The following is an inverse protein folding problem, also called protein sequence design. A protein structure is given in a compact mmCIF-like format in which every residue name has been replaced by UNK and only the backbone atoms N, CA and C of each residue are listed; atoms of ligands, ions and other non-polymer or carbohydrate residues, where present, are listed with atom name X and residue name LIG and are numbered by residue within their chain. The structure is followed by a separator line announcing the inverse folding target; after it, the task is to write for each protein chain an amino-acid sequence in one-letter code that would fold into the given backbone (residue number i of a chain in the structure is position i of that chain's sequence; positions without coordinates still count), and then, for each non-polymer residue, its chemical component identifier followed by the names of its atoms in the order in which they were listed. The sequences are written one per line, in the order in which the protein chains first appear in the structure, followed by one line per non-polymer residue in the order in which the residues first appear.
data_IF_026068956272
#
_entry.id   IF_026068956272
#
_cell.length_a   1.000
_cell.length_b   1.000
_cell.length_c   1.000
_cell.angle_alpha   90.00
_cell.angle_beta   90.00
_cell.angle_gamma   90.00
#
_symmetry.space_group_name_H-M   'P 1'
#
loop_
_entity.id
_entity.type
_entity.pdbx_description
1 polymer ?
#
# COMPACT_ATOMS: atom_id res chain seq x y z
N UNK A 1 -25.98 10.08 -10.94
CA UNK A 1 -24.80 10.10 -10.58
C UNK A 1 -24.44 11.72 -10.83
N UNK A 2 -23.73 12.33 -10.03
CA UNK A 2 -23.60 13.70 -9.40
C UNK A 2 -22.11 14.17 -10.06
N UNK A 3 -22.05 15.61 -10.92
CA UNK A 3 -20.81 15.55 -11.37
C UNK A 3 -20.51 16.45 -11.10
N UNK A 4 -19.23 16.77 -10.67
CA UNK A 4 -18.76 18.36 -10.16
C UNK A 4 -17.37 18.35 -10.89
N UNK A 5 -17.20 19.54 -11.28
CA UNK A 5 -16.05 20.11 -12.05
C UNK A 5 -14.98 20.75 -11.25
N UNK A 6 -14.05 20.59 -10.63
CA UNK A 6 -12.99 20.74 -9.95
C UNK A 6 -11.85 21.49 -10.67
N UNK A 7 -11.61 22.77 -10.38
CA UNK A 7 -10.55 24.34 -11.08
C UNK A 7 -9.63 24.47 -9.58
N UNK A 8 -8.41 24.34 -9.35
CA UNK A 8 -7.80 25.26 -8.62
C UNK A 8 -8.13 24.70 -7.23
N UNK A 9 -8.88 25.91 -6.61
CA UNK A 9 -9.87 25.57 -4.93
C UNK A 9 -11.09 25.78 -5.37
N UNK A 10 -11.44 26.00 -6.54
CA UNK A 10 -13.37 26.00 -7.29
C UNK A 10 -13.79 24.79 -7.48
N UNK A 11 -15.10 24.53 -6.71
CA UNK A 11 -16.10 23.15 -7.53
C UNK A 11 -17.10 23.84 -7.84
N UNK A 12 -17.74 23.15 -8.92
CA UNK A 12 -19.30 23.54 -8.74
C UNK A 12 -19.54 22.01 -9.80
N UNK A 13 -20.79 22.18 -9.09
CA UNK A 13 -22.23 21.08 -9.38
C UNK A 13 -22.10 21.09 -11.24
N UNK A 14 -22.26 20.83 -11.84
CA UNK A 14 -21.81 20.02 -13.53
C UNK A 14 -23.45 19.32 -13.24
N UNK A 15 -24.25 18.81 -12.94
CA UNK A 15 -25.62 17.83 -13.26
C UNK A 15 -26.65 18.91 -12.02
N UNK A 16 -27.62 18.77 -12.54
CA UNK A 16 -28.66 18.18 -11.64
C UNK A 16 -28.87 18.23 -10.41
N UNK A 17 -29.37 18.46 -9.04
CA UNK A 17 -28.83 18.08 -7.79
C UNK A 17 -30.05 16.81 -7.63
N UNK A 18 -29.55 15.53 -7.77
CA UNK A 18 -30.15 14.32 -7.25
C UNK A 18 -31.23 14.46 -6.30
N UNK A 19 -32.31 13.88 -6.01
CA UNK A 19 -33.06 13.74 -4.48
C UNK A 19 -32.09 12.97 -3.61
N UNK A 20 -31.41 13.21 -3.04
CA UNK A 20 -31.10 12.67 -1.52
C UNK A 20 -31.99 12.41 -0.79
N UNK A 21 -32.40 11.24 0.07
CA UNK A 21 -33.17 10.53 0.41
C UNK A 21 -32.57 9.54 1.73
N UNK A 22 -33.25 10.24 3.10
CA UNK A 22 -32.42 9.13 4.54
C UNK A 22 -32.86 7.88 4.22
N UNK A 23 -31.68 7.39 4.64
CA UNK A 23 -31.41 5.80 4.51
C UNK A 23 -30.83 5.25 3.65
N UNK A 24 -30.19 6.31 2.34
CA UNK A 24 -29.35 5.68 0.83
C UNK A 24 -28.31 5.16 1.44
N UNK A 25 -28.10 4.06 1.19
CA UNK A 25 -27.05 3.52 1.06
C UNK A 25 -26.23 2.78 -0.35
N UNK A 26 -24.89 2.76 -0.75
CA UNK A 26 -24.05 2.77 -1.84
C UNK A 26 -24.94 3.14 -3.00
N UNK A 27 -25.81 4.07 -3.03
CA UNK A 27 -27.22 4.67 -4.09
C UNK A 27 -26.46 5.96 -4.79
N UNK A 28 -25.88 6.35 -4.45
CA UNK A 28 -25.49 7.79 -4.84
C UNK A 28 -23.86 7.66 -4.98
N UNK A 29 -23.61 8.10 -6.34
CA UNK A 29 -21.61 8.52 -6.02
C UNK A 29 -21.81 10.35 -6.77
N UNK A 30 -20.31 10.41 -7.11
CA UNK A 30 -20.21 11.76 -6.97
C UNK A 30 -19.01 11.27 -8.39
N UNK A 31 -19.27 11.85 -9.41
CA UNK A 31 -17.63 11.80 -10.10
C UNK A 31 -17.40 13.38 -10.64
N UNK A 32 -15.94 13.63 -10.30
CA UNK A 32 -15.20 14.82 -10.10
C UNK A 32 -14.34 14.68 -11.50
N UNK A 33 -14.68 15.82 -12.11
CA UNK A 33 -13.68 16.24 -13.30
C UNK A 33 -12.40 17.26 -12.56
N UNK A 34 -11.27 16.95 -12.41
CA UNK A 34 -10.17 17.78 -12.41
C UNK A 34 -9.21 18.59 -13.24
N UNK A 35 -9.41 19.92 -13.10
CA UNK A 35 -8.10 20.68 -13.60
C UNK A 35 -7.08 19.98 -13.75
N UNK A 36 -5.97 20.65 -14.58
CA UNK A 36 -4.69 20.28 -14.70
C UNK A 36 -3.88 20.60 -13.23
N UNK A 37 -3.98 21.48 -12.14
CA UNK A 37 -3.71 22.05 -11.40
C UNK A 37 -3.52 20.88 -10.15
N UNK A 38 -4.26 19.69 -10.20
CA UNK A 38 -4.36 18.75 -9.14
C UNK A 38 -3.59 16.93 -10.17
N UNK A 39 -2.83 17.41 -11.19
CA UNK A 39 -1.77 16.54 -11.24
C UNK A 39 -1.10 16.09 -10.47
N UNK A 40 -0.41 14.70 -10.45
CA UNK A 40 0.23 14.40 -9.63
C UNK A 40 0.01 14.85 -7.73
N UNK A 41 -1.53 15.11 -7.28
CA UNK A 41 -1.89 14.80 -6.47
C UNK A 41 -2.06 14.03 -5.89
N UNK A 42 -2.30 13.24 -4.32
CA UNK A 42 -3.12 12.45 -3.86
C UNK A 42 -4.61 13.43 -3.55
N UNK A 43 -5.50 12.93 -4.09
CA UNK A 43 -6.67 14.09 -3.75
C UNK A 43 -7.53 12.27 -2.76
N UNK A 44 -8.19 13.45 -2.11
CA UNK A 44 -9.23 12.95 -0.63
C UNK A 44 -10.78 13.77 -0.48
N UNK A 45 -11.60 12.73 -1.05
CA UNK A 45 -13.09 13.77 -0.88
C UNK A 45 -13.82 13.50 0.67
N UNK A 46 -13.88 14.89 0.83
CA UNK A 46 -14.78 15.23 2.33
C UNK A 46 -15.81 15.48 2.31
N UNK A 47 -16.81 14.72 2.82
CA UNK A 47 -18.47 14.67 2.89
C UNK A 47 -18.91 15.37 4.13
N UNK A 48 -19.74 16.17 4.46
CA UNK A 48 -20.29 16.62 5.48
C UNK A 48 -21.39 16.97 5.67
N UNK A 49 -22.79 17.06 6.75
CA UNK A 49 -23.91 16.86 6.50
C UNK A 49 -24.44 17.48 8.00
N UNK A 50 -23.07 18.40 8.47
CA UNK A 50 -23.10 19.38 9.68
C UNK A 50 -23.46 19.03 10.91
N UNK A 51 -23.06 17.60 10.71
CA UNK A 51 -23.07 16.12 12.02
C UNK A 51 -22.19 15.71 12.01
N UNK A 52 -22.22 14.83 10.92
CA UNK A 52 -21.10 14.20 10.50
C UNK A 52 -20.02 14.68 9.79
N UNK A 53 -18.37 14.31 9.51
CA UNK A 53 -17.79 14.57 8.36
C UNK A 53 -16.96 13.46 8.04
N UNK A 54 -16.40 13.28 7.19
CA UNK A 54 -16.06 11.84 6.53
C UNK A 54 -15.52 11.79 5.48
N UNK A 55 -14.10 11.51 5.81
CA UNK A 55 -12.74 11.26 4.27
C UNK A 55 -12.75 10.18 4.03
N UNK A 56 -12.65 10.29 2.16
CA UNK A 56 -12.95 9.11 1.52
C UNK A 56 -11.90 9.40 1.09
N UNK A 57 -10.37 8.29 1.04
CA UNK A 57 -9.40 7.92 0.58
C UNK A 57 -9.22 7.46 -0.97
N UNK A 58 -8.09 7.85 -1.55
CA UNK A 58 -8.24 7.16 -3.00
C UNK A 58 -8.57 5.83 -3.82
N UNK A 59 -8.07 4.84 -2.68
CA UNK A 59 -7.82 3.35 -2.61
C UNK A 59 -9.58 3.03 -2.46
N UNK A 60 -10.36 3.85 -2.20
CA UNK A 60 -11.60 3.72 -2.07
C UNK A 60 -12.65 4.69 -2.93
N UNK A 61 -11.96 4.99 -3.99
CA UNK A 61 -12.55 5.63 -5.33
C UNK A 61 -12.59 4.95 -6.45
N UNK A 62 -13.33 5.22 -7.42
CA UNK A 62 -13.52 4.10 -8.47
C UNK A 62 -13.41 5.04 -9.78
N UNK A 63 -11.81 5.10 -10.08
CA UNK A 63 -11.36 6.55 -11.08
C UNK A 63 -11.63 7.48 -10.30
N UNK A 64 -12.44 8.67 -11.06
CA UNK A 64 -12.77 9.92 -10.50
C UNK A 64 -13.93 10.20 -9.89
N UNK A 65 -14.35 8.64 -9.46
CA UNK A 65 -15.86 8.64 -8.79
C UNK A 65 -16.08 8.05 -7.68
N UNK A 66 -16.82 8.55 -6.31
CA UNK A 66 -16.52 8.19 -4.89
C UNK A 66 -18.44 7.97 -4.79
N UNK A 67 -18.37 7.11 -3.77
CA UNK A 67 -19.79 6.63 -3.27
C UNK A 67 -20.01 7.70 -2.04
N UNK A 68 -21.08 8.24 -1.91
CA UNK A 68 -21.42 9.49 -0.92
C UNK A 68 -21.99 8.42 0.46
N UNK A 69 -20.92 8.23 0.99
CA UNK A 69 -21.08 7.45 2.67
C UNK A 69 -22.28 7.88 2.92
N UNK A 70 -22.92 6.96 3.99
CA UNK A 70 -24.28 6.91 4.55
C UNK A 70 -24.79 7.11 5.57
N UNK A 71 -23.83 7.81 6.22
CA UNK A 71 -23.83 8.52 7.69
C UNK A 71 -23.88 9.92 7.11
N UNK A 72 -23.85 10.31 5.86
CA UNK A 72 -23.85 11.55 5.71
C UNK A 72 -24.96 11.87 4.67
N UNK A 73 -26.26 10.44 4.29
CA UNK A 73 -27.72 10.73 4.22
C UNK A 73 -28.37 9.95 4.95
N UNK A 74 -27.80 9.94 6.40
CA UNK A 74 -28.73 9.28 7.60
C UNK A 74 -29.75 10.10 8.44
N UNK A 75 -29.79 11.35 7.95
CA UNK A 75 -30.77 12.31 9.06
C UNK A 75 -31.30 13.03 8.00
N UNK A 76 -32.79 12.82 7.67
CA UNK A 76 -33.39 14.43 7.23
C UNK A 76 -33.28 15.18 7.26
N UNK A 77 -33.84 16.34 6.59
CA UNK A 77 -33.70 17.93 7.00
C UNK A 77 -32.29 18.36 6.60
N UNK A 78 -31.03 18.05 6.46
CA UNK A 78 -29.72 18.21 6.55
C UNK A 78 -29.02 18.50 4.94
N UNK A 79 -28.30 19.54 5.15
CA UNK A 79 -27.83 19.49 3.78
C UNK A 79 -26.33 18.27 3.57
N UNK A 80 -26.47 17.88 2.27
CA UNK A 80 -25.24 16.89 2.36
C UNK A 80 -23.93 17.25 1.55
N UNK A 81 -23.11 18.01 2.01
CA UNK A 81 -21.93 18.49 0.77
C UNK A 81 -20.71 17.66 0.68
N UNK A 82 -19.81 18.26 -0.35
CA UNK A 82 -18.72 17.23 -0.55
C UNK A 82 -17.43 18.50 -0.98
N UNK A 83 -16.07 18.44 -0.53
CA UNK A 83 -15.24 19.24 -0.98
C UNK A 83 -14.18 18.02 -1.10
N UNK A 84 -12.91 18.17 -1.95
CA UNK A 84 -12.10 17.66 -1.86
C UNK A 84 -10.65 19.05 -1.57
N UNK A 85 -9.56 17.90 -0.99
CA UNK A 85 -8.57 18.13 -0.86
C UNK A 85 -7.36 17.26 -1.54
N UNK A 86 -6.15 17.87 -2.13
CA UNK A 86 -5.13 17.20 -2.54
C UNK A 86 -3.87 17.61 -1.75
N UNK A 87 -2.96 16.35 -2.04
CA UNK A 87 -1.52 16.17 -1.07
C UNK A 87 -0.51 15.78 -2.30
N UNK A 88 0.95 15.79 -1.54
CA UNK A 88 1.73 15.94 -2.02
C UNK A 88 2.95 15.64 -1.54
N UNK A 89 3.86 14.75 -1.63
CA UNK A 89 5.03 14.76 -1.09
C UNK A 89 5.80 15.89 -0.48
N UNK A 90 5.81 16.79 -1.67
CA UNK A 90 6.42 18.12 -1.30
C UNK A 90 5.98 19.41 0.17
N UNK A 91 4.66 18.73 0.48
CA UNK A 91 3.50 19.33 1.47
C UNK A 91 2.75 20.58 0.39
N UNK A 92 2.72 20.44 -0.36
CA UNK A 92 1.86 20.85 -1.24
C UNK A 92 0.19 20.46 -0.78
N UNK A 93 -0.89 21.57 -0.18
CA UNK A 93 -2.22 21.41 0.08
C UNK A 93 -2.94 22.01 -0.63
N UNK A 94 -3.95 21.64 -1.69
CA UNK A 94 -4.60 22.23 -2.89
C UNK A 94 -5.87 21.76 -2.11
N UNK A 95 -6.63 22.95 -1.14
CA UNK A 95 -8.42 22.48 -0.82
C UNK A 95 -8.99 22.61 -1.96
N UNK A 96 -10.95 22.50 -1.86
CA UNK A 96 -11.60 23.01 -2.72
C UNK A 96 -12.87 24.04 -1.69
N UNK A 97 -13.57 24.26 -2.28
CA UNK A 97 -14.67 25.20 -1.65
C UNK A 97 -15.75 23.83 -1.04
N UNK A 98 -16.71 23.83 -0.56
CA UNK A 98 -17.88 22.75 -0.02
C UNK A 98 -19.08 23.16 -1.43
N UNK A 99 -19.30 22.05 -2.02
CA UNK A 99 -20.08 22.00 -2.96
C UNK A 99 -21.22 21.57 -2.15
N UNK A 100 -22.67 21.94 -2.33
CA UNK A 100 -23.62 21.37 -1.66
C UNK A 100 -24.59 20.06 -2.63
N UNK A 101 -24.70 19.20 -2.33
CA UNK A 101 -24.89 17.51 -3.01
C UNK A 101 -27.02 17.77 -2.67
N UNK A 102 -27.28 19.23 -2.10
CA UNK A 102 -28.81 18.80 -1.65
C UNK A 102 -29.03 18.30 -0.19
N UNK A 103 -30.45 18.95 -0.26
CA UNK A 103 -31.14 18.48 0.99
C UNK A 103 -31.33 16.91 1.10
N UNK A 104 -31.33 16.60 2.34
CA UNK A 104 -31.51 14.86 2.30
C UNK A 104 -32.64 15.20 2.90
N UNK A 105 -34.12 14.52 1.81
CA UNK A 105 -35.49 14.11 2.24
C UNK A 105 -35.68 13.07 2.95
N UNK A 106 -36.74 13.24 3.29
CA UNK A 106 -37.35 12.69 4.39
C UNK A 106 -37.70 11.02 3.28
N UNK A 107 -37.52 9.75 3.70
CA UNK A 107 -37.95 8.58 2.67
C UNK A 107 -38.61 7.48 3.66
N UNK A 108 -39.47 6.87 3.15
CA UNK A 108 -39.83 5.61 3.41
C UNK A 108 -38.92 4.75 4.04
N UNK A 109 -38.88 4.00 5.34
CA UNK A 109 -37.63 3.41 6.04
C UNK A 109 -37.76 2.32 6.16
N UNK A 110 -37.54 1.18 5.58
CA UNK A 110 -37.27 -0.07 5.59
C UNK A 110 -37.78 -0.44 7.75
N UNK A 111 -38.72 -1.52 7.58
CA UNK A 111 -38.87 -2.01 9.13
C UNK A 111 -37.68 -2.81 9.24
N UNK A 112 -36.82 -2.22 10.12
CA UNK A 112 -35.69 -3.06 10.00
C UNK A 112 -34.20 -2.40 9.91
N UNK A 113 -33.06 -2.35 10.20
CA UNK A 113 -32.07 -1.94 9.99
C UNK A 113 -31.20 -2.10 8.73
N UNK A 114 -31.16 -1.04 8.12
CA UNK A 114 -30.79 -0.86 6.84
C UNK A 114 -29.15 -1.39 6.48
N UNK A 115 -28.69 -2.25 6.55
CA UNK A 115 -26.87 -2.98 6.51
C UNK A 115 -26.19 -2.23 5.52
N UNK A 116 -26.26 -1.11 5.78
CA UNK A 116 -25.03 -0.44 4.99
C UNK A 116 -23.76 -0.36 6.58
N UNK A 117 -22.62 -1.06 6.11
CA UNK A 117 -21.76 -0.76 6.63
C UNK A 117 -21.20 0.62 6.70
N UNK A 118 -21.05 1.42 8.09
CA UNK A 118 -20.16 2.21 8.45
C UNK A 118 -19.07 2.97 7.68
N UNK A 119 -19.02 3.66 6.97
CA UNK A 119 -17.68 3.91 6.33
C UNK A 119 -16.53 4.46 7.38
N UNK A 120 -15.37 3.63 7.34
CA UNK A 120 -14.44 3.84 8.68
C UNK A 120 -13.79 5.30 8.59
N UNK A 121 -13.17 5.44 9.53
CA UNK A 121 -12.64 7.04 10.33
C UNK A 121 -11.62 6.67 9.25
N UNK A 122 -11.18 7.90 8.38
CA UNK A 122 -9.14 7.87 7.62
C UNK A 122 -8.49 7.14 8.50
N UNK A 123 -8.11 6.97 9.43
CA UNK A 123 -7.31 6.60 10.04
C UNK A 123 -7.32 4.79 10.00
N UNK A 124 -8.78 4.20 10.20
CA UNK A 124 -8.90 3.00 9.88
C UNK A 124 -9.24 2.67 8.93
N UNK A 125 -9.46 3.51 7.36
CA UNK A 125 -9.11 2.98 6.41
C UNK A 125 -7.22 2.68 5.98
N UNK A 126 -6.48 3.76 6.68
CA UNK A 126 -5.33 3.49 6.54
C UNK A 126 -4.56 2.23 7.56
N UNK A 127 -5.38 1.98 8.13
CA UNK A 127 -4.69 0.47 8.95
C UNK A 127 -4.84 -0.25 8.09
N UNK A 128 -6.39 -0.49 7.89
CA UNK A 128 -6.60 -1.50 6.41
C UNK A 128 -5.88 -2.01 5.79
N UNK A 129 -5.38 -0.85 4.52
CA UNK A 129 -4.77 -0.73 4.10
C UNK A 129 -2.86 -1.29 4.19
N UNK A 130 -2.54 -0.77 5.25
CA UNK A 130 -1.02 -1.16 5.52
C UNK A 130 -1.17 -3.03 6.19
N UNK A 131 -2.49 -3.05 6.97
CA UNK A 131 -2.04 -4.72 7.15
C UNK A 131 -2.28 -4.60 9.14
N UNK A 132 -1.96 -5.25 10.14
CA UNK A 132 -1.53 -5.28 11.49
C UNK A 132 -0.44 -5.30 11.59
N UNK A 133 0.53 -4.67 11.86
CA UNK A 133 2.00 -4.91 11.92
C UNK A 133 2.63 -6.38 12.96
N UNK A 134 1.25 -6.15 13.68
CA UNK A 134 1.72 -7.45 14.74
C UNK A 134 2.07 -8.90 13.81
N UNK A 135 1.14 -8.86 12.37
CA UNK A 135 0.89 -10.17 11.73
C UNK A 135 2.32 -10.05 11.14
N UNK A 136 3.49 -9.31 11.03
CA UNK A 136 4.98 -8.94 10.57
C UNK A 136 5.53 -10.27 11.50
N UNK A 137 6.63 -11.09 10.40
CA UNK A 137 7.42 -12.12 10.28
C UNK A 137 8.86 -11.47 11.29
N UNK A 138 8.80 -10.16 11.14
CA UNK A 138 10.19 -9.18 11.41
C UNK A 138 10.28 -9.17 13.49
N UNK A 139 11.22 -8.82 13.98
CA UNK A 139 11.60 -8.81 14.76
C UNK A 139 10.95 -7.33 15.30
N UNK A 140 11.42 -6.29 14.88
CA UNK A 140 10.67 -5.26 14.56
C UNK A 140 9.50 -5.21 13.76
N UNK A 141 8.43 -4.47 14.97
CA UNK A 141 7.17 -4.51 14.44
C UNK A 141 6.67 -2.87 14.95
N UNK A 142 7.70 -2.15 15.16
CA UNK A 142 7.48 -0.49 15.67
C UNK A 142 6.47 0.55 14.30
N UNK A 143 7.60 -0.01 13.34
CA UNK A 143 6.34 0.77 12.14
C UNK A 143 6.69 -0.58 10.89
N UNK A 144 6.06 0.13 9.37
CA UNK A 144 6.25 -1.05 8.43
C UNK A 144 7.70 -0.45 7.68
N UNK A 145 8.60 0.69 7.84
CA UNK A 145 10.11 0.89 7.51
C UNK A 145 10.93 -0.11 8.19
N UNK A 146 10.59 0.49 9.30
CA UNK A 146 11.81 -0.40 10.24
C UNK A 146 11.97 -2.41 9.57
N UNK A 147 10.51 -2.90 9.98
CA UNK A 147 10.41 -3.88 9.20
C UNK A 147 10.82 -4.34 7.91
N UNK A 148 10.74 -3.53 7.31
CA UNK A 148 10.88 -3.67 5.38
C UNK A 148 12.74 -3.29 5.65
N UNK A 149 13.33 -2.43 6.23
CA UNK A 149 14.52 -2.38 6.48
C UNK A 149 15.28 -3.55 7.28
N UNK A 150 14.67 -4.22 8.27
CA UNK A 150 15.22 -5.57 8.84
C UNK A 150 15.12 -6.36 7.90
N UNK A 151 14.12 -6.82 7.13
CA UNK A 151 13.88 -8.02 6.24
C UNK A 151 14.96 -7.60 5.17
N UNK A 152 15.11 -6.52 4.56
CA UNK A 152 16.54 -6.48 3.75
C UNK A 152 17.79 -6.69 4.42
N UNK A 153 18.08 -6.47 5.78
CA UNK A 153 19.23 -6.71 5.89
C UNK A 153 19.47 -8.61 6.06
N UNK A 154 18.35 -8.94 6.37
CA UNK A 154 17.73 -10.33 6.74
C UNK A 154 18.54 -11.37 5.69
N UNK A 155 18.95 -10.75 4.34
CA UNK A 155 18.94 -11.50 2.97
C UNK A 155 18.03 -11.46 2.20
N UNK A 156 18.59 -10.06 1.30
CA UNK A 156 18.02 -9.54 0.15
C UNK A 156 16.75 -10.74 -0.89
N UNK A 157 15.46 -10.35 -0.28
CA UNK A 157 14.65 -11.07 -1.23
C UNK A 157 14.07 -12.63 -0.90
N UNK A 158 13.26 -12.30 -0.25
CA UNK A 158 11.83 -13.49 0.21
C UNK A 158 12.30 -14.16 1.40
N UNK A 159 11.88 -13.78 2.47
CA UNK A 159 11.62 -14.78 3.70
C UNK A 159 12.40 -15.82 4.08
N UNK A 160 13.28 -15.73 4.91
CA UNK A 160 14.18 -16.83 5.33
C UNK A 160 15.74 -16.47 5.22
N UNK A 161 16.68 -16.16 6.28
CA UNK A 161 18.35 -15.50 6.01
C UNK A 161 18.31 -17.15 5.86
N UNK A 162 18.98 -18.06 4.70
CA UNK A 162 19.84 -19.49 4.53
C UNK A 162 20.56 -19.21 5.38
N UNK A 163 20.36 -20.38 6.43
CA UNK A 163 21.53 -20.29 6.88
C UNK A 163 23.13 -21.33 5.83
N UNK A 164 23.72 -20.18 6.04
CA UNK A 164 25.26 -20.92 5.87
C UNK A 164 25.93 -22.22 5.73
N UNK A 165 25.80 -23.29 5.63
CA UNK A 165 26.11 -24.41 6.21
C UNK A 165 27.72 -24.47 5.45
N UNK A 166 28.25 -25.51 6.07
CA UNK A 166 29.55 -25.76 5.77
C UNK A 166 29.93 -26.16 4.59
N UNK A 167 30.92 -25.50 3.65
CA UNK A 167 30.93 -25.98 2.22
C UNK A 167 30.14 -24.77 1.46
N UNK A 168 29.99 -24.00 2.08
CA UNK A 168 29.29 -22.30 1.57
C UNK A 168 30.01 -21.31 2.26
N UNK A 169 30.22 -20.42 0.83
CA UNK A 169 30.71 -19.11 1.70
C UNK A 169 29.76 -17.67 0.99
N UNK A 170 29.38 -16.67 2.01
CA UNK A 170 28.83 -15.60 1.68
C UNK A 170 30.24 -14.73 1.53
N UNK A 171 29.73 -13.59 0.41
CA UNK A 171 30.15 -12.26 0.59
C UNK A 171 29.46 -11.70 0.87
N UNK A 172 29.72 -11.21 1.93
CA UNK A 172 28.87 -10.21 2.57
C UNK A 172 28.53 -8.55 1.67
N UNK A 173 29.65 -8.35 1.11
CA UNK A 173 29.93 -6.90 0.19
C UNK A 173 28.79 -7.16 -0.74
N UNK A 174 29.28 -8.36 -1.61
CA UNK A 174 28.83 -8.39 -3.12
C UNK A 174 27.40 -9.11 -2.73
N UNK A 175 26.99 -9.83 -1.68
CA UNK A 175 25.76 -10.59 -0.99
C UNK A 175 26.17 -11.82 -2.38
N UNK A 176 26.96 -12.15 -2.89
CA UNK A 176 27.58 -13.34 -3.37
C UNK A 176 27.57 -14.67 -2.66
N UNK A 177 26.72 -15.71 -3.15
CA UNK A 177 27.08 -17.10 -2.19
C UNK A 177 27.86 -17.91 -3.77
N UNK A 178 28.93 -18.90 -2.88
CA UNK A 178 30.23 -19.21 -3.32
C UNK A 178 30.45 -20.49 -2.61
N UNK A 179 30.70 -21.27 -3.76
CA UNK A 179 31.31 -22.69 -2.51
C UNK A 179 32.86 -22.29 -1.86
N UNK A 180 32.30 -22.90 -0.74
CA UNK A 180 34.09 -22.82 -0.30
C UNK A 180 34.83 -23.71 -0.68
N UNK A 181 35.68 -23.56 -1.37
CA UNK A 181 36.99 -24.96 -2.11
C UNK A 181 37.86 -24.78 -1.67
N UNK A 182 39.11 -25.40 -1.40
CA UNK A 182 40.23 -25.99 -0.99
C UNK A 182 41.00 -25.76 -2.03
N UNK A 183 42.17 -24.83 -1.82
CA UNK A 183 43.10 -24.99 -3.43
C UNK A 183 43.98 -25.83 -3.36
N UNK A 184 43.74 -27.36 -2.12
CA UNK A 184 45.14 -27.96 -2.03
C UNK A 184 44.34 -29.06 -1.59
N UNK A 185 45.03 -30.28 -2.49
CA UNK A 185 44.45 -31.74 -1.60
C UNK A 185 45.11 -31.75 -0.24
N UNK A 186 44.85 -31.72 0.94
CA UNK A 186 45.28 -31.74 2.41
C UNK A 186 44.37 -33.17 3.02
N UNK A 187 45.45 -33.80 3.63
CA UNK A 187 44.93 -34.66 4.83
C UNK A 187 43.62 -34.29 5.83
N UNK A 188 42.45 -34.76 5.52
CA UNK A 188 41.59 -34.13 6.80
C UNK A 188 40.72 -33.02 6.35
N UNK A 189 40.75 -32.74 5.38
CA UNK A 189 39.90 -31.63 5.06
C UNK A 189 38.99 -32.00 4.21
N UNK A 190 37.62 -31.75 4.79
CA UNK A 190 36.25 -31.85 4.70
C UNK A 190 35.74 -30.77 3.25
N UNK A 191 36.33 -30.15 2.66
CA UNK A 191 36.02 -28.72 1.97
C UNK A 191 36.20 -29.72 0.45
N UNK A 192 35.01 -29.06 -0.19
CA UNK A 192 35.55 -29.36 -1.59
C UNK A 192 37.07 -28.74 -2.41
N UNK A 193 37.22 -29.70 -3.14
CA UNK A 193 38.61 -29.17 -3.35
C UNK A 193 38.30 -28.84 -5.28
N UNK A 194 38.96 -28.03 -5.97
CA UNK A 194 39.03 -27.10 -7.30
C UNK A 194 39.33 -28.64 -8.50
N UNK A 195 39.15 -29.11 -9.65
CA UNK A 195 39.82 -29.49 -10.14
C UNK A 195 41.25 -29.41 -10.50
N UNK A 196 41.62 -28.15 -10.65
CA UNK A 196 43.02 -28.01 -10.92
C UNK A 196 43.64 -28.25 -9.75
N UNK A 197 43.26 -28.21 -8.33
CA UNK A 197 44.07 -28.86 -7.00
C UNK A 197 44.33 -30.29 -7.33
N UNK A 198 42.83 -31.03 -7.71
CA UNK A 198 43.27 -32.48 -8.20
C UNK A 198 44.01 -32.93 -9.15
N UNK A 199 44.03 -32.02 -10.36
CA UNK A 199 45.06 -32.17 -11.79
C UNK A 199 46.76 -31.82 -11.44
N UNK A 200 46.45 -30.94 -10.24
CA UNK A 200 48.16 -30.54 -9.67
C UNK A 200 49.26 -31.90 -9.19
N UNK A 201 47.83 -32.99 -7.79
CA UNK A 201 48.07 -34.02 -7.51
C UNK A 201 48.60 -34.93 -8.07
N UNK A 202 47.71 -34.93 -9.25
CA UNK A 202 48.02 -36.47 -10.04
C UNK A 202 48.81 -36.28 -11.48
N UNK A 203 49.69 -34.71 -11.77
CA UNK A 203 50.42 -34.54 -12.17
C UNK A 203 51.43 -35.13 -11.62
N UNK A 204 51.55 -34.19 -10.29
CA UNK A 204 52.95 -34.99 -9.29
C UNK A 204 53.01 -36.47 -8.83
N UNK A 205 52.01 -37.18 -9.00
CA UNK A 205 52.29 -38.53 -8.64
C UNK A 205 52.17 -38.82 -9.87
N UNK A 206 52.02 -38.76 -11.44
CA UNK A 206 52.89 -39.34 -12.76
C UNK A 206 54.11 -38.80 -12.87
N UNK A 207 54.88 -37.90 -12.43
CA UNK A 207 56.34 -37.24 -12.50
C UNK A 207 56.83 -38.47 -11.22
N UNK A 208 56.26 -38.32 -9.98
CA UNK A 208 56.91 -39.14 -9.22
C UNK A 208 57.06 -41.14 -10.11
N UNK A 209 55.99 -41.35 -10.84
CA UNK A 209 56.43 -43.01 -11.15
C UNK A 209 56.83 -42.74 -12.32
N UNK A 210 57.32 -42.01 -13.31
CA UNK A 210 58.10 -41.75 -14.11
C UNK A 210 59.82 -41.76 -13.81
N UNK A 211 59.66 -41.73 -12.21
CA UNK A 211 61.13 -41.47 -11.40
C UNK A 211 61.45 -42.97 -11.10
N UNK A 212 60.99 -44.19 -11.32
CA UNK A 212 60.94 -45.21 -10.48
C UNK A 212 61.05 -46.11 -11.82
#
# INVERSE_FOLDING_TARGET
MIQIHITKASAHLCSPPEILTAGMAKAVSVEFAFSSDWDGLTKTAVFTNGRATIDVLPAKWDGDTVTVPPEILAVAGRYARVGVYGTNASGVVLPTVWVSLGKVQSAVEPSGDPSADPTLPVWAQLQEQIGDLNDLKTYSKDNLVAAINEARQSGGGGGGGYQIGDGLKLDAETNTLSVDTADAVEKDNTKPVTSAAVYAEVGNINALLATI
#
